data_IF_757082098886
#
_entry.id   IF_757082098886
#
_cell.length_a   1.000
_cell.length_b   1.000
_cell.length_c   1.000
_cell.angle_alpha   90.00
_cell.angle_beta   90.00
_cell.angle_gamma   90.00
#
_symmetry.space_group_name_H-M   'P 1'
#
loop_
_entity.id
_entity.type
_entity.pdbx_description
1 polymer ?
#
# COMPACT_ATOMS: atom_id res chain seq x y z
N UNK A 1 1.68 -12.99 18.28
CA UNK A 1 1.59 -11.45 18.14
C UNK A 1 2.77 -11.28 17.43
N UNK A 2 3.71 -11.70 17.79
CA UNK A 2 5.40 -11.40 17.00
C UNK A 2 5.34 -11.76 15.32
N UNK A 3 4.70 -12.68 15.23
CA UNK A 3 4.75 -13.28 14.00
C UNK A 3 4.53 -12.37 13.05
N UNK A 4 2.46 -11.83 13.21
CA UNK A 4 1.75 -11.17 12.58
C UNK A 4 2.86 -9.44 12.94
N UNK A 5 3.22 -9.36 13.49
CA UNK A 5 4.16 -7.77 13.19
C UNK A 5 5.00 -8.07 12.46
N UNK A 6 6.29 -9.16 12.37
CA UNK A 6 7.06 -9.38 11.84
C UNK A 6 6.35 -9.34 10.16
N UNK A 7 5.03 -10.20 10.52
CA UNK A 7 5.09 -10.45 8.64
C UNK A 7 4.52 -9.49 7.99
N UNK A 8 3.85 -8.27 8.90
CA UNK A 8 3.17 -7.04 8.12
C UNK A 8 3.68 -6.02 7.67
N UNK A 9 5.27 -5.84 8.51
CA UNK A 9 6.06 -5.05 8.63
C UNK A 9 7.46 -5.48 7.37
N UNK A 10 7.33 -6.43 7.21
CA UNK A 10 7.68 -7.30 5.94
C UNK A 10 7.26 -6.82 4.82
N UNK A 11 5.93 -7.29 4.68
CA UNK A 11 5.04 -6.76 3.30
C UNK A 11 5.03 -5.12 3.19
N UNK A 12 5.17 -4.21 4.38
CA UNK A 12 5.26 -3.34 4.08
C UNK A 12 6.81 -2.77 3.59
N UNK A 13 7.77 -3.39 3.69
CA UNK A 13 9.11 -2.64 3.58
C UNK A 13 9.28 -3.55 2.54
N UNK A 14 8.57 -4.50 1.45
CA UNK A 14 8.68 -5.06 0.22
C UNK A 14 7.87 -4.19 -0.22
N UNK A 15 6.76 -3.83 -0.33
CA UNK A 15 5.82 -2.83 -1.02
C UNK A 15 7.14 -1.66 -1.22
N UNK A 16 7.53 -0.98 -0.37
CA UNK A 16 8.44 0.19 -0.16
C UNK A 16 9.44 0.31 -1.53
N UNK A 17 9.75 -1.10 -0.89
CA UNK A 17 11.14 -1.09 -2.34
C UNK A 17 10.63 -1.50 -3.31
N UNK A 18 9.71 -2.06 -3.84
CA UNK A 18 8.93 -2.36 -5.20
C UNK A 18 8.94 -0.89 -5.78
N UNK A 19 8.28 -0.11 -4.67
CA UNK A 19 7.96 1.09 -5.28
C UNK A 19 8.93 2.24 -5.69
N UNK A 20 9.95 1.91 -4.82
CA UNK A 20 10.54 2.74 -4.89
C UNK A 20 11.89 2.52 -6.10
N UNK A 21 11.91 1.23 -6.02
CA UNK A 21 12.49 0.81 -7.87
C UNK A 21 12.24 1.10 -8.97
N UNK A 22 10.66 0.73 -9.17
CA UNK A 22 10.18 1.11 -10.62
C UNK A 22 9.61 2.23 -10.66
N UNK A 23 10.15 2.87 -12.52
CA UNK A 23 9.54 4.24 -12.89
C UNK A 23 8.23 4.35 -12.82
N UNK A 24 7.42 5.58 -12.65
CA UNK A 24 6.64 6.44 -12.92
C UNK A 24 5.34 5.32 -14.17
N UNK A 25 6.31 5.59 -14.97
CA UNK A 25 5.57 4.99 -16.36
C UNK A 25 5.05 3.03 -16.17
N UNK A 26 5.42 2.71 -15.50
CA UNK A 26 5.54 1.31 -15.32
C UNK A 26 4.82 0.86 -14.32
N UNK A 27 4.77 2.08 -13.07
CA UNK A 27 4.12 1.75 -11.91
C UNK A 27 2.38 1.65 -12.52
N UNK A 28 2.22 2.62 -13.35
CA UNK A 28 0.83 2.91 -14.00
C UNK A 28 0.40 2.42 -15.16
N UNK A 29 1.36 1.19 -15.93
CA UNK A 29 1.32 0.43 -16.83
C UNK A 29 0.73 -1.07 -16.70
N UNK A 30 -0.39 -1.01 -17.26
CA UNK A 30 -1.18 -2.28 -17.50
C UNK A 30 -0.47 -3.55 -17.40
N UNK A 31 -0.37 -4.69 -16.77
CA UNK A 31 0.10 -6.07 -16.78
C UNK A 31 -0.61 -7.06 -17.18
N UNK A 32 0.05 -7.86 -18.28
CA UNK A 32 -0.61 -9.11 -18.70
C UNK A 32 -0.47 -9.85 -17.54
N UNK A 33 0.64 -9.82 -16.83
CA UNK A 33 1.30 -10.74 -16.29
C UNK A 33 0.24 -10.69 -14.54
N UNK A 34 0.11 -9.20 -13.98
CA UNK A 34 -1.36 -8.87 -12.98
C UNK A 34 -2.65 -8.47 -13.64
N UNK A 35 -2.89 -9.79 -14.61
CA UNK A 35 -4.28 -9.58 -14.96
C UNK A 35 -4.55 -8.24 -15.67
N UNK A 36 -4.28 -7.33 -16.42
CA UNK A 36 -4.41 -6.31 -17.40
C UNK A 36 -4.45 -5.12 -15.97
N UNK A 37 -4.09 -5.37 -14.75
CA UNK A 37 -4.34 -4.42 -13.75
C UNK A 37 -2.64 -3.92 -13.72
N UNK A 38 -2.35 -2.60 -13.16
CA UNK A 38 -1.37 -2.06 -12.90
C UNK A 38 -1.20 -2.25 -11.41
N UNK A 39 0.94 -1.80 -11.48
CA UNK A 39 1.56 -2.23 -9.98
C UNK A 39 0.78 -0.83 -8.91
N UNK A 40 0.43 0.21 -8.95
CA UNK A 40 -0.12 0.91 -8.83
C UNK A 40 -1.37 0.22 -7.61
N UNK A 41 -2.38 -0.16 -8.82
CA UNK A 41 -3.58 -1.23 -8.53
C UNK A 41 -3.48 -2.27 -7.54
N UNK A 42 -2.74 -3.14 -7.51
CA UNK A 42 -1.97 -3.83 -6.27
C UNK A 42 -1.58 -3.56 -5.24
N UNK A 43 -0.87 -2.46 -5.61
CA UNK A 43 -0.25 -1.80 -4.20
C UNK A 43 -1.16 -1.14 -3.41
N UNK A 44 -2.13 -0.15 -3.82
CA UNK A 44 -3.74 0.43 -3.28
C UNK A 44 -4.44 -0.76 -2.35
N UNK A 45 -4.68 -1.76 -3.12
CA UNK A 45 -5.44 -2.96 -2.61
C UNK A 45 -4.67 -3.60 -1.41
N UNK A 46 -3.06 -3.62 -1.51
CA UNK A 46 -2.68 -4.04 -0.10
C UNK A 46 -2.58 -3.25 1.15
N UNK A 47 -2.00 -1.84 0.63
CA UNK A 47 -1.63 -0.64 1.54
C UNK A 47 -3.04 -0.35 2.39
N UNK A 48 -4.45 -0.17 1.31
CA UNK A 48 -5.12 -0.09 2.50
C UNK A 48 -6.14 -0.53 3.54
N UNK A 49 -5.91 -1.79 3.61
CA UNK A 49 -6.11 -3.10 4.11
C UNK A 49 -4.68 -2.53 5.56
N UNK A 50 -3.84 -1.86 5.58
CA UNK A 50 -3.47 -1.49 6.96
C UNK A 50 -3.45 0.18 7.19
N UNK A 51 -3.40 0.96 6.19
CA UNK A 51 -4.29 1.97 6.70
C UNK A 51 -6.03 2.25 7.37
N UNK A 52 -6.79 0.99 6.83
CA UNK A 52 -7.55 0.78 7.31
C UNK A 52 -7.78 -0.41 9.00
N UNK A 53 -6.56 -0.83 9.14
CA UNK A 53 -6.64 -1.35 10.39
C UNK A 53 -6.27 -0.46 11.21
N UNK A 54 -5.46 0.52 11.09
CA UNK A 54 -4.54 1.59 12.20
C UNK A 54 -5.74 2.74 12.19
N UNK A 55 -6.81 3.38 10.97
CA UNK A 55 -7.43 3.88 11.47
C UNK A 55 -8.71 2.98 12.25
N UNK A 56 -9.46 1.98 11.78
CA UNK A 56 -10.01 1.37 12.74
C UNK A 56 -9.99 0.72 13.67
N UNK A 57 -8.64 0.43 14.62
CA UNK A 57 -8.08 0.20 15.97
C UNK A 57 -7.70 1.67 16.85
N UNK A 58 -7.83 2.63 16.27
CA UNK A 58 -8.32 4.25 17.07
C UNK A 58 -9.54 4.24 17.54
N UNK A 59 -10.91 3.76 16.33
CA UNK A 59 -11.99 3.44 16.74
C UNK A 59 -13.02 2.33 17.35
N UNK A 60 -11.41 1.25 17.83
CA UNK A 60 -12.22 0.06 18.58
C UNK A 60 -13.03 -0.77 17.13
N UNK A 61 -13.12 -0.28 15.96
CA UNK A 61 -14.03 -1.11 15.08
C UNK A 61 -13.11 -1.08 13.80
N UNK A 62 -12.69 -2.48 13.13
CA UNK A 62 -12.07 -2.11 11.58
C UNK A 62 -13.34 -2.60 10.75
N UNK A 63 -13.27 -1.96 9.52
CA UNK A 63 -14.47 -2.41 8.36
C UNK A 63 -13.96 -2.39 7.27
N UNK A 64 -13.29 -3.43 6.71
CA UNK A 64 -12.48 -3.39 5.32
C UNK A 64 -13.25 -3.23 4.02
N UNK A 65 -14.70 -3.14 4.14
CA UNK A 65 -15.71 -3.02 2.94
C UNK A 65 -15.95 -1.77 2.64
N UNK A 66 -15.68 -0.59 4.02
CA UNK A 66 -15.75 0.76 3.76
C UNK A 66 -14.24 1.33 3.47
N UNK A 67 -13.16 0.95 3.12
CA UNK A 67 -12.08 1.25 2.65
C UNK A 67 -11.69 2.32 2.04
N UNK A 68 -10.80 3.36 1.78
CA UNK A 68 -11.25 4.63 1.25
C UNK A 68 -11.06 4.49 -0.38
N UNK A 69 -10.39 3.65 -1.03
CA UNK A 69 -10.10 3.61 -2.63
C UNK A 69 -9.66 4.63 -3.29
N UNK A 70 -8.80 4.71 -2.61
CA UNK A 70 -7.65 6.21 -2.80
C UNK A 70 -7.40 5.99 -4.11
N UNK A 71 -7.92 6.83 -5.51
CA UNK A 71 -6.98 6.33 -6.81
C UNK A 71 -5.64 7.38 -7.15
N UNK A 72 -5.93 8.15 -6.01
CA UNK A 72 -4.15 8.88 -6.54
C UNK A 72 -3.26 7.84 -5.95
N UNK A 73 -3.47 7.39 -5.00
CA UNK A 73 -1.89 6.41 -4.60
C UNK A 73 -1.93 4.90 -6.15
N UNK A 74 -2.66 4.82 -6.60
CA UNK A 74 -2.93 3.49 -8.09
C UNK A 74 -1.88 4.20 -8.76
N UNK A 75 -2.47 5.83 -9.39
CA UNK A 75 -2.03 6.37 -10.30
C UNK A 75 -0.81 7.35 -10.01
N UNK A 76 -0.13 7.51 -9.06
CA UNK A 76 1.00 8.35 -8.85
C UNK A 76 2.27 7.77 -7.82
N UNK A 77 3.48 7.21 -7.94
CA UNK A 77 4.29 6.43 -7.83
C UNK A 77 4.73 7.33 -6.38
N UNK A 78 4.43 8.57 -6.12
CA UNK A 78 5.23 9.19 -5.40
C UNK A 78 4.15 9.43 -3.62
N UNK A 79 2.89 9.45 -4.35
CA UNK A 79 2.08 9.60 -3.34
C UNK A 79 1.71 8.10 -3.04
N UNK A 80 1.91 7.25 -3.38
CA UNK A 80 2.03 6.23 -3.21
C UNK A 80 3.58 6.18 -1.82
N UNK A 81 4.59 6.01 -2.19
CA UNK A 81 5.52 6.26 -1.52
C UNK A 81 5.38 7.51 -0.15
N UNK A 82 4.90 8.10 -0.30
CA UNK A 82 4.67 9.28 0.58
C UNK A 82 3.93 8.26 2.04
N UNK A 83 2.87 7.49 1.12
CA UNK A 83 1.70 7.05 2.20
C UNK A 83 2.34 5.77 2.60
N UNK A 84 3.17 5.03 1.99
CA UNK A 84 4.32 3.86 2.93
C UNK A 84 5.44 4.33 4.05
N UNK A 85 5.76 5.78 3.56
CA UNK A 85 6.14 6.32 4.62
C UNK A 85 5.87 6.72 6.12
N UNK A 86 4.54 7.31 5.85
CA UNK A 86 3.69 7.81 7.12
C UNK A 86 3.41 6.04 7.53
N UNK A 87 2.72 5.25 6.89
CA UNK A 87 2.34 4.00 7.11
C UNK A 87 3.28 3.29 8.15
N UNK A 88 4.86 3.48 7.64
CA UNK A 88 5.64 2.74 8.45
C UNK A 88 6.83 3.40 9.49
N UNK A 89 6.26 4.70 10.04
CA UNK A 89 7.20 5.07 10.97
C UNK A 89 8.32 5.59 10.24
N UNK A 90 8.83 5.78 9.22
CA UNK A 90 10.23 6.14 8.85
C UNK A 90 9.62 7.35 8.21
N UNK A 91 9.84 8.66 9.23
CA UNK A 91 10.04 10.12 8.90
C UNK A 91 11.53 10.55 8.64
N UNK A 92 11.89 10.71 7.26
CA UNK A 92 12.56 11.10 6.86
C UNK A 92 12.77 12.88 6.99
#
# INVERSE_FOLDING_TARGET
MKQLLEAGSTILAQLMNVVSAINEEDFCKPSTALSNSTVGQHLRHTLEFFICLEQGYELGVVNYDKRIHNKAMENDKHIALHTLHQNTGIYY
#
